data_IF_108715986556
#
_entry.id   IF_108715986556
#
_cell.length_a   1.000
_cell.length_b   1.000
_cell.length_c   1.000
_cell.angle_alpha   90.00
_cell.angle_beta   90.00
_cell.angle_gamma   90.00
#
_symmetry.space_group_name_H-M   'P 1'
#
loop_
_entity.id
_entity.type
_entity.pdbx_description
1 polymer ?
#
# COMPACT_ATOMS: atom_id res chain seq x y z
N UNK A 1 25.93 -9.24 20.53
CA UNK A 1 25.12 -8.66 19.74
C UNK A 1 23.82 -8.42 21.06
N UNK A 2 23.78 -7.21 21.99
CA UNK A 2 22.72 -6.64 23.11
C UNK A 2 21.37 -6.44 22.86
N UNK A 3 20.48 -7.20 22.49
CA UNK A 3 18.94 -7.36 22.33
C UNK A 3 18.51 -6.08 22.79
N UNK A 4 18.78 -5.11 21.37
CA UNK A 4 17.62 -4.00 21.32
C UNK A 4 16.28 -4.03 21.88
N UNK A 5 15.78 -3.51 22.87
CA UNK A 5 15.06 -3.71 23.80
C UNK A 5 13.43 -3.54 22.91
N UNK A 6 13.38 -2.73 21.90
CA UNK A 6 12.74 -2.71 21.06
C UNK A 6 12.71 -2.99 19.51
N UNK A 7 12.92 -4.55 19.49
CA UNK A 7 12.61 -4.85 17.98
C UNK A 7 12.05 -6.16 17.32
N UNK A 8 11.82 -6.73 16.70
CA UNK A 8 11.20 -7.56 15.91
C UNK A 8 11.92 -8.23 15.37
N UNK A 9 12.57 -9.77 15.75
CA UNK A 9 13.15 -10.67 14.76
C UNK A 9 11.93 -11.37 13.63
N UNK A 10 12.92 -11.76 12.89
CA UNK A 10 11.95 -12.24 11.98
C UNK A 10 11.89 -13.90 12.19
N UNK A 11 10.63 -14.60 12.14
CA UNK A 11 10.36 -16.45 12.59
C UNK A 11 9.74 -16.77 11.61
N UNK A 12 10.68 -16.59 10.42
CA UNK A 12 9.96 -17.08 9.16
C UNK A 12 9.42 -18.89 9.38
N UNK A 13 10.06 -19.72 10.16
CA UNK A 13 9.66 -21.22 10.52
C UNK A 13 8.40 -20.63 11.04
N UNK A 14 8.04 -20.31 11.98
CA UNK A 14 6.31 -20.14 12.28
C UNK A 14 5.80 -19.39 11.57
N UNK A 15 6.14 -18.30 11.09
CA UNK A 15 5.25 -18.46 10.11
C UNK A 15 4.71 -19.31 8.93
N UNK A 16 5.82 -19.69 8.41
CA UNK A 16 5.32 -20.99 7.55
C UNK A 16 4.65 -22.04 8.24
N UNK A 17 4.56 -22.69 9.67
CA UNK A 17 4.08 -23.60 10.36
C UNK A 17 2.57 -22.84 10.39
N UNK A 18 2.08 -21.68 10.62
CA UNK A 18 0.84 -20.83 10.73
C UNK A 18 0.01 -20.92 9.50
N UNK A 19 0.75 -20.68 8.19
CA UNK A 19 0.33 -20.72 7.39
C UNK A 19 0.48 -22.14 6.40
N UNK A 20 1.20 -22.89 7.02
CA UNK A 20 0.62 -24.61 6.91
C UNK A 20 -0.83 -24.91 7.27
N UNK A 21 -0.46 -24.72 8.60
CA UNK A 21 -1.93 -24.81 9.53
C UNK A 21 -3.00 -24.08 8.97
N UNK A 22 -3.01 -23.16 8.59
CA UNK A 22 -4.06 -22.17 7.85
C UNK A 22 -4.43 -23.12 7.06
N UNK A 23 -3.63 -23.74 6.36
CA UNK A 23 -4.57 -24.90 4.94
C UNK A 23 -4.78 -26.00 5.28
N UNK A 24 -4.22 -26.59 6.24
CA UNK A 24 -4.69 -28.12 6.67
C UNK A 24 -5.79 -28.34 7.19
N UNK A 25 -5.76 -27.40 8.16
CA UNK A 25 -6.72 -27.31 9.60
C UNK A 25 -8.01 -27.58 8.78
N UNK A 26 -8.73 -26.49 7.73
CA UNK A 26 -9.86 -26.92 7.19
C UNK A 26 -10.13 -27.87 6.71
N UNK A 27 -9.09 -28.22 5.75
CA UNK A 27 -9.17 -29.92 5.48
C UNK A 27 -9.52 -31.05 6.15
N UNK A 28 -8.61 -30.54 7.30
CA UNK A 28 -9.24 -31.94 7.91
C UNK A 28 -10.19 -32.04 8.83
N UNK A 29 -10.60 -30.52 9.27
CA UNK A 29 -12.00 -30.84 10.10
C UNK A 29 -13.32 -30.96 8.92
N UNK A 30 -12.90 -30.56 7.66
CA UNK A 30 -14.20 -31.08 6.74
C UNK A 30 -13.97 -32.60 6.63
N UNK A 31 -12.75 -33.17 6.30
CA UNK A 31 -12.94 -34.80 6.69
C UNK A 31 -13.31 -35.66 7.98
N UNK A 32 -13.37 -35.07 9.11
CA UNK A 32 -13.59 -35.45 10.37
C UNK A 32 -15.08 -35.09 10.42
N UNK A 33 -15.67 -33.73 9.84
CA UNK A 33 -17.08 -33.66 9.64
C UNK A 33 -17.91 -35.09 9.14
N UNK A 34 -16.95 -35.06 7.77
CA UNK A 34 -17.97 -36.21 6.73
C UNK A 34 -17.84 -37.61 7.53
N UNK A 35 -16.48 -37.72 8.12
CA UNK A 35 -16.49 -39.01 9.01
C UNK A 35 -17.43 -39.04 10.05
N UNK A 36 -17.67 -38.37 10.34
CA UNK A 36 -18.26 -38.52 11.62
C UNK A 36 -20.09 -38.48 11.33
N UNK A 37 -20.56 -37.95 10.22
CA UNK A 37 -21.97 -37.80 9.38
C UNK A 37 -22.09 -39.23 9.08
N UNK A 38 -21.09 -40.21 8.50
CA UNK A 38 -21.13 -41.25 8.12
C UNK A 38 -21.06 -42.32 8.86
N UNK A 39 -20.71 -41.56 10.56
CA UNK A 39 -21.28 -43.08 11.64
C UNK A 39 -22.61 -42.70 11.78
N UNK A 40 -22.87 -41.47 11.79
CA UNK A 40 -24.16 -40.98 12.93
C UNK A 40 -25.53 -41.01 11.96
N UNK A 41 -25.19 -40.59 10.88
CA UNK A 41 -26.40 -41.26 9.87
C UNK A 41 -26.64 -42.22 9.24
N UNK A 42 -27.87 -42.56 9.43
CA UNK A 42 -28.46 -44.21 9.32
C UNK A 42 -27.90 -44.43 7.34
N UNK A 43 -27.62 -45.59 6.77
CA UNK A 43 -27.56 -45.76 5.93
C UNK A 43 -28.56 -46.28 5.22
N UNK A 44 -29.46 -45.18 4.36
CA UNK A 44 -30.88 -45.75 3.32
C UNK A 44 -30.58 -46.45 2.24
N UNK A 45 -31.56 -47.48 2.54
CA UNK A 45 -31.51 -48.58 1.45
C UNK A 45 -32.30 -48.17 0.08
N UNK A 46 -32.74 -46.87 -0.30
CA UNK A 46 -33.32 -46.41 -1.58
C UNK A 46 -32.23 -45.73 -2.23
N UNK A 47 -32.14 -45.63 -3.31
CA UNK A 47 -31.50 -45.09 -3.82
C UNK A 47 -31.57 -43.71 -3.81
N UNK A 48 -32.66 -43.08 -4.02
CA UNK A 48 -33.26 -41.25 -3.72
C UNK A 48 -32.44 -41.03 -2.68
N UNK A 49 -32.60 -42.19 -1.22
CA UNK A 49 -32.30 -41.79 -0.30
C UNK A 49 -30.52 -41.80 -0.40
N UNK A 50 -30.07 -42.66 -0.88
CA UNK A 50 -28.62 -42.51 -0.60
C UNK A 50 -28.31 -41.13 -1.27
N UNK A 51 -28.53 -41.29 -2.59
CA UNK A 51 -28.14 -39.63 -3.29
C UNK A 51 -28.61 -38.49 -2.44
N UNK A 52 -29.61 -38.34 -1.45
CA UNK A 52 -29.64 -37.21 -0.47
C UNK A 52 -28.66 -37.29 1.25
N UNK A 53 -28.21 -38.47 1.14
CA UNK A 53 -27.49 -39.02 2.03
C UNK A 53 -26.07 -38.29 1.62
N UNK A 54 -25.55 -38.82 0.58
CA UNK A 54 -24.58 -38.27 0.37
C UNK A 54 -24.63 -36.88 -0.07
N UNK A 55 -25.02 -36.35 -0.33
CA UNK A 55 -25.76 -34.73 -1.13
C UNK A 55 -25.49 -33.94 0.18
N UNK A 56 -26.04 -34.63 1.54
CA UNK A 56 -25.89 -34.08 3.34
C UNK A 56 -24.27 -34.08 3.38
N UNK A 57 -23.76 -35.45 3.52
CA UNK A 57 -22.66 -35.19 3.70
C UNK A 57 -21.89 -34.05 3.09
N UNK A 58 -21.93 -34.02 1.75
CA UNK A 58 -20.68 -32.95 1.16
C UNK A 58 -21.36 -31.64 1.59
N UNK A 59 -22.82 -31.24 1.94
CA UNK A 59 -22.82 -29.86 1.70
C UNK A 59 -22.69 -29.95 3.41
N UNK A 60 -22.83 -30.74 4.13
CA UNK A 60 -21.96 -30.45 5.59
C UNK A 60 -20.80 -30.23 5.76
N UNK A 61 -19.95 -30.92 4.88
CA UNK A 61 -18.44 -30.98 5.10
C UNK A 61 -17.65 -29.62 4.64
N UNK A 62 -18.63 -29.55 3.21
CA UNK A 62 -18.47 -28.41 2.61
C UNK A 62 -18.34 -26.87 3.54
N UNK A 63 -19.63 -26.64 4.16
CA UNK A 63 -20.01 -26.05 5.17
C UNK A 63 -18.98 -26.14 6.46
N UNK A 64 -18.47 -27.03 6.74
CA UNK A 64 -17.47 -27.42 7.72
C UNK A 64 -16.30 -26.50 7.21
N UNK A 65 -15.73 -26.97 6.01
CA UNK A 65 -14.38 -26.60 5.38
C UNK A 65 -14.62 -25.10 5.09
N UNK A 66 -15.37 -24.12 5.01
CA UNK A 66 -15.75 -22.98 4.49
C UNK A 66 -15.82 -22.22 5.99
N UNK A 67 -16.09 -23.01 7.16
CA UNK A 67 -16.80 -22.13 8.62
C UNK A 67 -14.72 -21.85 9.39
N UNK A 68 -14.07 -23.59 9.22
CA UNK A 68 -12.70 -23.61 9.63
C UNK A 68 -11.58 -22.32 8.63
N UNK A 69 -11.94 -22.67 7.22
CA UNK A 69 -11.28 -21.45 6.42
C UNK A 69 -11.34 -20.04 6.52
N UNK A 70 -12.00 -19.58 7.06
CA UNK A 70 -12.37 -18.94 7.35
C UNK A 70 -12.20 -18.01 8.83
N UNK A 71 -11.86 -19.26 9.73
CA UNK A 71 -11.31 -19.19 11.15
C UNK A 71 -9.78 -18.49 10.89
N UNK A 72 -9.00 -19.70 9.76
CA UNK A 72 -7.92 -20.10 9.30
C UNK A 72 -7.32 -18.92 9.09
N UNK A 73 -8.36 -18.26 7.76
CA UNK A 73 -7.74 -16.74 7.13
C UNK A 73 -7.75 -15.61 7.94
N UNK A 74 -8.20 -15.89 9.55
CA UNK A 74 -8.20 -15.01 10.35
C UNK A 74 -6.76 -14.98 11.11
N UNK A 75 -5.91 -16.02 10.79
CA UNK A 75 -4.50 -16.04 11.88
C UNK A 75 -3.37 -15.36 10.55
N UNK A 76 -3.66 -15.44 8.83
CA UNK A 76 -2.81 -15.02 7.92
C UNK A 76 -2.13 -13.94 8.19
N UNK A 77 -2.83 -12.47 8.86
CA UNK A 77 -1.88 -11.31 9.13
C UNK A 77 -0.89 -11.41 10.03
N UNK A 78 -1.19 -12.56 11.21
CA UNK A 78 0.07 -12.80 11.99
C UNK A 78 0.93 -14.22 11.16
N UNK A 79 0.90 -15.16 10.72
CA UNK A 79 1.79 -14.98 9.80
C UNK A 79 2.74 -14.28 8.98
N UNK A 80 2.42 -13.37 8.21
CA UNK A 80 2.91 -11.41 7.89
C UNK A 80 3.96 -11.47 8.66
N UNK A 81 3.22 -11.16 9.95
CA UNK A 81 3.71 -10.43 11.01
C UNK A 81 5.30 -10.52 11.62
N UNK A 82 5.08 -12.61 12.04
CA UNK A 82 5.59 -13.35 12.20
C UNK A 82 6.98 -12.94 11.10
N UNK A 83 6.70 -13.34 9.62
CA UNK A 83 8.41 -12.89 8.71
C UNK A 83 8.64 -11.36 9.05
N UNK A 84 8.34 -10.44 9.42
CA UNK A 84 9.24 -9.22 9.63
C UNK A 84 9.95 -9.16 10.53
N UNK A 85 11.19 -8.62 10.24
CA UNK A 85 12.25 -7.95 10.78
C UNK A 85 11.80 -6.31 11.03
N UNK A 86 11.70 -5.89 12.29
CA UNK A 86 11.43 -4.12 12.32
C UNK A 86 12.04 -4.10 13.60
N UNK A 87 12.72 -2.66 13.66
CA UNK A 87 12.87 -1.77 15.07
C UNK A 87 12.33 -0.74 14.97
N UNK A 88 11.46 -0.44 16.53
CA UNK A 88 10.73 0.35 16.80
C UNK A 88 11.75 1.59 17.23
N UNK A 89 10.50 2.89 17.19
CA UNK A 89 11.13 4.14 18.11
C UNK A 89 11.91 3.96 19.24
N UNK A 90 11.08 2.94 20.31
CA UNK A 90 10.81 2.86 21.63
C UNK A 90 10.69 1.16 21.77
N UNK A 91 9.81 0.96 21.91
CA UNK A 91 9.46 -0.50 22.15
C UNK A 91 8.27 -1.36 21.23
N UNK A 92 9.05 -2.58 20.98
CA UNK A 92 7.93 -3.51 20.16
C UNK A 92 6.67 -3.58 20.37
N UNK A 93 5.50 -3.56 19.73
CA UNK A 93 4.25 -4.17 19.76
C UNK A 93 4.27 -5.36 20.18
N UNK A 94 3.30 -5.78 20.55
CA UNK A 94 2.66 -7.31 20.34
C UNK A 94 2.13 -7.43 19.04
N UNK A 95 2.95 -8.61 18.42
CA UNK A 95 2.59 -8.94 17.14
C UNK A 95 1.07 -9.59 16.89
N UNK A 96 0.70 -10.45 17.69
CA UNK A 96 -0.59 -10.87 18.15
C UNK A 96 -2.18 -9.80 18.15
N UNK A 97 -1.30 -8.78 18.98
CA UNK A 97 -2.18 -7.87 19.59
C UNK A 97 -2.45 -7.04 17.94
N UNK A 98 -1.57 -6.68 17.36
CA UNK A 98 -1.64 -5.97 16.47
C UNK A 98 -2.38 -6.57 14.92
N UNK A 99 -1.95 -8.25 14.94
CA UNK A 99 -2.99 -9.31 13.76
C UNK A 99 -4.58 -9.37 14.15
N UNK A 100 -4.74 -8.76 15.74
CA UNK A 100 -6.28 -9.07 16.03
C UNK A 100 -7.02 -7.61 15.73
N UNK A 101 -6.36 -6.48 15.44
CA UNK A 101 -6.76 -5.40 14.98
C UNK A 101 -6.95 -5.37 13.63
N UNK A 102 -6.04 -5.51 12.86
CA UNK A 102 -6.09 -5.79 11.55
C UNK A 102 -7.05 -6.90 10.51
N UNK A 103 -7.83 -7.11 11.33
CA UNK A 103 -8.97 -8.22 10.63
C UNK A 103 -10.23 -7.92 10.83
N UNK A 104 -11.08 -6.70 11.00
CA UNK A 104 -12.39 -6.54 10.62
C UNK A 104 -12.29 -5.21 9.69
N UNK A 105 -13.41 -4.61 8.72
CA UNK A 105 -13.46 -3.81 7.92
C UNK A 105 -13.90 -2.15 9.12
N UNK A 106 -14.80 -2.32 9.70
CA UNK A 106 -15.15 -1.97 11.20
C UNK A 106 -14.08 -1.20 11.65
N UNK A 107 -13.13 -1.97 12.58
CA UNK A 107 -11.96 -1.62 12.89
C UNK A 107 -11.09 -0.80 12.05
N UNK A 108 -10.89 -1.20 10.51
CA UNK A 108 -10.34 -0.35 9.68
C UNK A 108 -10.85 1.01 9.38
N UNK A 109 -11.86 0.97 9.79
CA UNK A 109 -12.59 2.90 9.73
C UNK A 109 -12.02 3.38 11.13
N UNK A 110 -12.00 2.80 12.21
CA UNK A 110 -11.52 3.51 13.09
C UNK A 110 -10.21 3.31 13.32
N UNK A 111 -9.49 2.57 12.89
CA UNK A 111 -8.14 2.93 12.53
C UNK A 111 -7.63 3.70 12.01
N UNK A 112 -7.91 4.36 10.43
CA UNK A 112 -7.91 5.44 9.61
C UNK A 112 -8.64 6.48 10.13
N UNK A 113 -9.31 6.71 11.07
CA UNK A 113 -9.96 7.81 11.75
C UNK A 113 -8.80 8.26 13.10
N UNK A 114 -8.69 7.33 13.60
CA UNK A 114 -7.55 7.42 14.27
C UNK A 114 -6.12 7.97 14.13
N UNK A 115 -5.94 7.22 12.99
CA UNK A 115 -4.08 7.60 11.94
C UNK A 115 -4.40 8.96 11.77
N UNK A 116 -5.70 9.58 10.93
CA UNK A 116 -5.44 10.85 10.78
C UNK A 116 -5.75 11.73 11.48
N UNK A 117 -6.22 11.56 12.60
CA UNK A 117 -6.31 12.48 13.73
C UNK A 117 -5.00 12.39 14.55
N UNK A 118 -4.36 11.57 14.22
CA UNK A 118 -2.90 11.66 15.01
C UNK A 118 -1.78 12.21 14.57
N UNK A 119 -1.25 12.95 16.02
CA UNK A 119 -0.34 14.24 15.78
C UNK A 119 0.83 13.77 15.62
N UNK A 120 1.73 14.66 15.73
CA UNK A 120 3.68 13.94 15.69
C UNK A 120 3.63 14.00 17.21
N UNK A 121 3.01 14.27 18.34
CA UNK A 121 3.19 14.35 19.50
C UNK A 121 2.32 13.41 20.25
N UNK A 122 1.60 11.95 19.84
CA UNK A 122 1.92 10.82 20.04
C UNK A 122 2.43 9.86 20.32
N UNK A 123 1.87 8.72 21.16
CA UNK A 123 2.83 7.75 21.65
C UNK A 123 3.06 7.28 20.87
N UNK A 124 4.79 6.97 20.18
CA UNK A 124 5.18 6.26 18.55
C UNK A 124 5.30 4.88 18.61
N UNK A 125 4.89 4.37 19.78
CA UNK A 125 4.60 2.70 19.91
C UNK A 125 2.99 2.71 19.61
N UNK A 126 2.10 3.33 19.88
CA UNK A 126 0.96 3.23 19.82
C UNK A 126 0.61 3.94 18.17
N UNK A 127 1.08 4.32 17.52
CA UNK A 127 1.46 4.84 16.52
C UNK A 127 1.92 3.90 15.30
N UNK A 128 2.75 3.10 15.81
CA UNK A 128 3.98 2.25 14.70
C UNK A 128 2.83 1.17 15.21
N UNK A 129 2.18 0.54 16.32
CA UNK A 129 0.97 -0.35 15.56
C UNK A 129 0.07 -0.05 15.21
N UNK A 130 -0.82 1.29 15.48
CA UNK A 130 -1.85 1.74 14.73
C UNK A 130 -1.54 1.82 12.76
N UNK A 131 -0.52 2.26 12.29
CA UNK A 131 0.14 1.98 11.00
C UNK A 131 0.41 0.49 10.79
N UNK A 132 1.09 -0.59 11.71
CA UNK A 132 0.87 -2.09 11.65
C UNK A 132 0.07 -2.50 11.01
N UNK A 133 -0.82 -2.33 11.88
CA UNK A 133 -2.29 -2.68 11.91
C UNK A 133 -2.83 -2.26 10.30
N UNK A 134 -2.81 -0.70 9.96
CA UNK A 134 -3.08 -0.58 8.54
C UNK A 134 -2.65 -1.26 7.73
N UNK A 135 -1.07 -1.19 7.48
CA UNK A 135 -0.27 -1.88 6.58
C UNK A 135 -0.43 -3.23 6.53
N UNK A 136 -1.36 -3.96 7.75
CA UNK A 136 -1.65 -5.68 7.42
C UNK A 136 -2.75 -5.26 6.94
N UNK A 137 -3.83 -4.64 7.14
CA UNK A 137 -5.11 -4.38 6.25
C UNK A 137 -5.22 -3.90 5.03
N UNK A 138 -4.01 -3.09 4.24
CA UNK A 138 -3.69 -2.77 2.90
C UNK A 138 -3.65 -4.18 2.13
N UNK A 139 -2.65 -4.91 2.61
CA UNK A 139 -2.33 -6.22 2.15
C UNK A 139 -4.16 -7.36 1.70
N UNK A 140 -4.45 -6.84 3.08
CA UNK A 140 -5.71 -7.74 3.09
C UNK A 140 -6.48 -6.95 1.30
N UNK A 141 -6.65 -5.87 1.69
CA UNK A 141 -7.58 -5.09 0.63
C UNK A 141 -7.06 -5.02 -0.55
N UNK A 142 -5.90 -5.16 -1.07
CA UNK A 142 -5.56 -5.60 -2.55
C UNK A 142 -5.10 -7.04 -2.08
N UNK A 143 -5.45 -7.88 -2.66
CA UNK A 143 -5.33 -9.25 -3.01
C UNK A 143 -4.28 -9.46 -4.14
N UNK A 144 -4.13 -8.37 -4.98
CA UNK A 144 -3.10 -8.72 -6.14
C UNK A 144 -2.31 -8.20 -6.13
N UNK A 145 -1.60 -7.51 -4.86
CA UNK A 145 -0.47 -7.28 -4.23
C UNK A 145 0.41 -7.53 -2.97
N UNK A 146 -0.48 -8.80 -2.34
CA UNK A 146 0.16 -9.90 -1.39
C UNK A 146 1.66 -9.57 -1.24
N UNK A 147 1.43 -9.11 -0.26
CA UNK A 147 3.22 -9.45 0.24
C UNK A 147 4.55 -8.94 -0.72
N UNK A 148 4.00 -7.65 -1.20
CA UNK A 148 4.54 -6.99 -2.51
C UNK A 148 5.38 -5.81 -1.20
N UNK A 149 4.62 -5.02 -0.48
CA UNK A 149 5.24 -3.79 0.64
C UNK A 149 6.63 -4.90 1.47
N UNK A 150 6.17 -6.41 1.57
CA UNK A 150 6.99 -7.01 2.42
C UNK A 150 8.42 -7.33 1.62
N UNK A 151 8.28 -7.68 -0.03
CA UNK A 151 9.31 -7.73 -0.98
C UNK A 151 10.38 -6.49 -1.05
N UNK A 152 8.97 -5.17 -1.57
CA UNK A 152 10.28 -3.98 -1.91
C UNK A 152 10.87 -3.40 -0.32
N UNK A 153 10.32 -3.59 0.75
CA UNK A 153 10.86 -3.67 1.68
C UNK A 153 12.36 -3.92 1.69
N UNK A 154 12.34 -5.71 1.52
CA UNK A 154 13.71 -6.56 1.35
C UNK A 154 14.52 -6.24 0.47
N UNK A 155 14.11 -5.64 -0.70
CA UNK A 155 14.88 -4.90 -1.78
C UNK A 155 15.37 -3.44 -1.54
N UNK A 156 14.28 -2.88 -0.96
CA UNK A 156 15.34 -1.48 -0.39
C UNK A 156 16.02 -1.31 0.55
N UNK A 157 16.07 -2.41 2.13
CA UNK A 157 17.01 -3.13 2.56
C UNK A 157 18.24 -3.38 1.90
N UNK A 158 18.74 -4.00 0.96
CA UNK A 158 19.78 -4.75 -0.02
C UNK A 158 19.97 -3.61 -0.36
N UNK A 159 19.45 -2.52 -1.12
CA UNK A 159 19.99 -1.21 -1.47
C UNK A 159 20.50 -0.33 -0.58
N UNK A 160 20.18 -0.38 0.48
CA UNK A 160 20.72 0.33 1.47
C UNK A 160 21.89 -0.01 1.70
N UNK A 161 22.09 -1.45 2.18
CA UNK A 161 23.22 -1.94 2.43
C UNK A 161 24.10 -1.93 1.91
N UNK A 162 24.17 -1.94 0.03
CA UNK A 162 25.05 -1.48 -0.90
C UNK A 162 25.30 0.01 -1.09
N UNK A 163 24.49 0.46 -0.87
CA UNK A 163 25.15 1.77 -0.47
C UNK A 163 25.70 2.65 0.24
N UNK A 164 25.77 1.30 1.68
CA UNK A 164 26.53 2.04 2.58
C UNK A 164 25.80 2.60 4.02
N UNK A 165 24.35 2.38 3.86
CA UNK A 165 23.65 2.35 5.15
C UNK A 165 24.21 2.01 6.03
N UNK A 166 24.11 2.56 7.67
CA UNK A 166 24.27 1.99 8.84
C UNK A 166 22.72 0.94 9.02
N UNK A 167 23.23 0.23 10.13
CA UNK A 167 22.12 -0.64 10.41
C UNK A 167 20.79 0.20 10.96
N UNK A 168 20.77 1.46 11.33
CA UNK A 168 19.83 2.43 11.82
C UNK A 168 19.35 2.78 11.17
N UNK A 169 19.87 3.16 9.71
CA UNK A 169 19.44 4.32 8.47
C UNK A 169 18.27 3.01 7.57
N UNK A 170 19.25 1.94 7.80
CA UNK A 170 18.27 0.85 6.92
C UNK A 170 17.27 0.23 7.70
N UNK A 171 16.89 0.45 8.98
CA UNK A 171 15.84 -0.03 9.81
C UNK A 171 14.75 1.29 9.70
N UNK A 172 15.14 2.36 9.19
CA UNK A 172 14.31 3.26 8.57
C UNK A 172 13.34 3.69 7.21
N UNK A 173 14.78 3.34 6.48
CA UNK A 173 14.06 2.50 5.25
C UNK A 173 13.31 1.48 4.95
N UNK A 174 13.31 0.65 6.07
CA UNK A 174 12.45 -0.53 5.60
C UNK A 174 11.29 -0.37 6.13
N UNK A 175 10.81 0.87 7.53
CA UNK A 175 9.52 0.48 8.11
C UNK A 175 9.19 1.66 6.41
N UNK A 176 9.91 2.91 5.64
CA UNK A 176 9.11 3.76 4.99
C UNK A 176 8.85 3.20 3.76
N UNK A 177 9.93 2.01 3.00
CA UNK A 177 9.55 1.41 1.57
C UNK A 177 8.33 0.56 2.31
N UNK A 178 7.94 -0.18 3.42
CA UNK A 178 7.01 -1.38 3.47
C UNK A 178 5.54 -0.33 3.41
N UNK A 179 5.58 0.84 3.89
CA UNK A 179 4.55 2.14 4.07
C UNK A 179 4.37 2.66 3.10
N UNK A 180 4.55 2.74 1.53
CA UNK A 180 5.36 3.52 0.71
C UNK A 180 3.50 3.54 0.04
N UNK A 181 3.21 2.12 0.32
CA UNK A 181 1.58 2.82 -0.72
C UNK A 181 0.33 2.29 0.33
N UNK A 182 0.84 3.13 1.84
CA UNK A 182 -0.51 2.81 2.37
C UNK A 182 -1.69 4.37 2.31
N UNK A 183 -1.08 5.29 1.65
CA UNK A 183 -2.62 5.83 1.55
C UNK A 183 -3.30 5.62 0.55
N UNK A 184 -2.72 4.17 -0.33
CA UNK A 184 -4.29 3.54 -1.25
C UNK A 184 -4.86 3.18 -0.11
N UNK A 185 -5.27 2.87 1.30
CA UNK A 185 -6.18 2.86 1.92
C UNK A 185 -7.44 3.62 1.63
N UNK A 186 -6.82 5.06 1.62
CA UNK A 186 -7.89 6.01 1.40
C UNK A 186 -8.55 5.93 -0.04
N UNK A 187 -7.95 4.92 -1.02
CA UNK A 187 -8.69 5.08 -2.30
C UNK A 187 -9.88 4.63 -2.51
N UNK A 188 -10.10 4.38 -2.52
CA UNK A 188 -12.28 4.07 -3.39
C UNK A 188 -12.01 2.29 -3.69
N UNK A 189 -12.63 1.57 -3.44
CA UNK A 189 -12.09 -0.02 -3.86
C UNK A 189 -12.74 0.01 -5.31
N UNK A 190 -13.67 0.80 -5.38
CA UNK A 190 -13.89 0.74 -7.26
C UNK A 190 -12.68 1.02 -8.21
N UNK A 191 -12.24 2.02 -7.83
CA UNK A 191 -10.67 2.64 -8.29
C UNK A 191 -9.41 1.71 -8.40
N UNK A 192 -9.24 0.91 -6.92
CA UNK A 192 -7.75 -0.04 -6.75
C UNK A 192 -8.61 -1.01 -7.39
N UNK A 193 -9.53 -1.38 -7.80
CA UNK A 193 -10.12 -2.95 -8.07
C UNK A 193 -10.05 -3.14 -9.48
N UNK A 194 -10.09 -1.90 -10.33
CA UNK A 194 -10.83 -1.52 -11.44
C UNK A 194 -10.29 -2.35 -12.47
N UNK A 195 -10.83 -3.13 -13.62
CA UNK A 195 -10.11 -3.98 -14.66
C UNK A 195 -9.77 -3.64 -15.27
N UNK A 196 -9.22 -2.23 -15.53
CA UNK A 196 -8.66 -1.62 -16.75
C UNK A 196 -7.47 -0.43 -16.80
N UNK A 197 -7.24 0.79 -17.46
CA UNK A 197 -6.65 1.79 -17.11
C UNK A 197 -7.86 2.49 -16.41
N UNK A 198 -7.35 3.10 -15.25
CA UNK A 198 -8.05 4.15 -14.93
C UNK A 198 -8.45 5.25 -15.80
N UNK A 199 -9.51 5.87 -15.88
CA UNK A 199 -10.06 7.08 -16.16
C UNK A 199 -9.44 8.09 -15.75
N UNK A 200 -9.54 9.39 -16.06
CA UNK A 200 -8.42 10.72 -15.87
C UNK A 200 -9.00 11.07 -14.36
N UNK A 201 -10.15 10.81 -14.05
CA UNK A 201 -10.62 11.48 -12.25
C UNK A 201 -10.63 10.39 -11.74
N UNK A 202 -10.27 9.30 -12.02
CA UNK A 202 -9.58 7.92 -11.55
C UNK A 202 -8.27 8.10 -10.97
N UNK A 203 -7.68 8.64 -11.64
CA UNK A 203 -6.14 8.23 -11.92
C UNK A 203 -5.78 9.49 -10.38
N UNK A 204 -6.62 11.37 -10.87
CA UNK A 204 -6.47 12.17 -9.95
C UNK A 204 -6.59 11.55 -8.92
N UNK A 205 -7.68 10.79 -8.31
CA UNK A 205 -7.53 10.11 -7.14
C UNK A 205 -6.61 9.47 -6.83
N UNK A 206 -6.33 8.19 -7.76
CA UNK A 206 -4.74 7.63 -6.86
C UNK A 206 -3.61 7.73 -7.21
N UNK A 207 -3.28 9.20 -7.99
CA UNK A 207 -2.11 10.02 -7.68
C UNK A 207 -1.95 10.66 -6.89
N UNK A 208 -2.95 10.74 -5.92
CA UNK A 208 -2.88 11.14 -4.40
C UNK A 208 -2.43 10.37 -2.92
N UNK A 209 -2.47 9.19 -3.70
CA UNK A 209 -2.21 8.30 -2.45
C UNK A 209 -0.40 8.61 -1.65
N UNK A 210 0.61 8.97 -2.23
CA UNK A 210 1.56 9.42 -1.58
C UNK A 210 1.21 10.62 -0.23
N UNK A 211 0.13 11.62 -0.80
CA UNK A 211 0.11 12.44 0.04
C UNK A 211 -0.60 12.04 1.17
N UNK A 212 -1.58 11.10 0.79
CA UNK A 212 -2.44 10.51 2.30
C UNK A 212 -1.57 9.45 2.85
N UNK A 213 -0.37 8.87 2.28
CA UNK A 213 0.50 7.88 2.88
C UNK A 213 1.38 8.74 3.73
N UNK A 214 1.45 10.09 3.77
CA UNK A 214 2.39 10.90 4.12
C UNK A 214 1.65 11.70 5.61
N UNK A 215 0.42 11.49 5.23
CA UNK A 215 -0.80 11.73 6.29
C UNK A 215 -1.22 10.61 7.71
N UNK A 216 -1.07 9.21 7.25
CA UNK A 216 -1.30 8.40 7.85
C UNK A 216 -0.03 8.26 8.61
N UNK A 217 1.30 8.02 7.98
CA UNK A 217 2.39 8.17 8.99
C UNK A 217 2.98 9.24 9.64
N UNK A 218 2.30 10.13 9.87
CA UNK A 218 2.32 11.85 10.41
C UNK A 218 2.84 11.25 11.76
N UNK A 219 2.61 10.66 12.62
CA UNK A 219 3.70 10.17 14.03
C UNK A 219 4.94 9.68 13.61
N UNK A 220 5.14 8.79 12.73
CA UNK A 220 6.54 8.44 12.86
C UNK A 220 7.55 9.37 11.76
N UNK A 221 6.59 10.44 10.88
CA UNK A 221 7.52 11.36 10.45
C UNK A 221 8.89 11.89 10.98
N UNK A 222 8.82 11.75 12.57
CA UNK A 222 10.46 12.87 13.24
C UNK A 222 11.06 11.89 13.41
N UNK A 223 10.92 10.67 13.71
CA UNK A 223 11.46 9.24 13.87
C UNK A 223 12.36 8.96 12.17
N UNK A 224 11.37 8.43 11.39
CA UNK A 224 12.07 8.82 9.78
C UNK A 224 12.46 9.59 9.10
N UNK A 225 12.23 11.00 9.79
CA UNK A 225 13.00 12.31 9.03
C UNK A 225 13.11 11.96 7.80
N UNK A 226 14.15 12.05 6.98
CA UNK A 226 14.44 12.46 5.55
C UNK A 226 14.03 10.72 4.84
N UNK A 227 13.98 9.52 5.03
CA UNK A 227 13.39 8.19 5.23
C UNK A 227 12.06 8.73 5.01
N UNK A 228 11.05 9.11 5.21
CA UNK A 228 10.03 9.62 4.78
C UNK A 228 10.00 10.05 3.18
N UNK A 229 10.40 9.93 2.72
CA UNK A 229 10.91 10.61 1.67
C UNK A 229 10.38 9.42 0.53
N UNK A 230 10.60 7.87 0.50
CA UNK A 230 9.97 6.64 0.55
C UNK A 230 8.65 6.09 0.73
N UNK A 231 8.11 7.65 1.27
CA UNK A 231 6.17 7.25 1.30
C UNK A 231 5.85 8.44 0.49
N UNK A 232 5.93 9.68 0.45
CA UNK A 232 5.48 10.75 -0.11
C UNK A 232 6.14 10.91 -1.94
N UNK A 233 7.33 10.67 -2.06
CA UNK A 233 7.70 10.64 -3.36
C UNK A 233 8.63 9.77 -4.08
N UNK A 234 8.20 7.98 -3.72
CA UNK A 234 8.36 7.22 -4.51
C UNK A 234 7.81 6.98 -6.00
N UNK A 235 6.59 7.65 -6.34
CA UNK A 235 6.52 7.78 -7.63
C UNK A 235 7.45 9.19 -8.23
N UNK A 236 7.78 10.02 -7.90
CA UNK A 236 8.91 10.66 -8.63
C UNK A 236 9.72 9.98 -9.42
N UNK A 237 10.22 11.12 -10.61
CA UNK A 237 10.89 10.64 -11.31
C UNK A 237 12.12 10.80 -11.38
N UNK A 238 13.14 10.89 -11.90
CA UNK A 238 14.67 11.23 -12.05
C UNK A 238 14.50 12.59 -12.99
N UNK A 239 13.95 12.27 -13.97
CA UNK A 239 13.54 13.05 -15.24
C UNK A 239 12.44 14.14 -14.37
N UNK A 240 11.80 14.60 -13.76
CA UNK A 240 10.77 15.43 -13.27
C UNK A 240 9.66 15.14 -13.55
N UNK A 241 9.14 13.98 -14.68
CA UNK A 241 7.73 13.65 -14.78
C UNK A 241 7.13 12.89 -14.24
N UNK A 242 7.36 12.61 -12.56
CA UNK A 242 6.87 11.92 -11.79
C UNK A 242 5.50 12.69 -11.08
N UNK A 243 5.03 12.58 -10.05
CA UNK A 243 4.08 12.65 -9.11
C UNK A 243 4.74 12.51 -7.76
N UNK A 244 4.09 12.99 -6.55
CA UNK A 244 2.44 14.17 -6.85
C UNK A 244 3.37 15.67 -7.39
N UNK A 245 4.62 15.78 -6.58
CA UNK A 245 5.59 17.53 -7.15
C UNK A 245 5.80 18.24 -8.47
N UNK A 246 5.87 16.32 -9.22
CA UNK A 246 7.16 16.93 -10.12
C UNK A 246 8.60 16.97 -9.69
N UNK A 247 9.11 16.81 -7.94
CA UNK A 247 10.61 17.28 -8.14
C UNK A 247 11.68 16.23 -9.27
N UNK A 248 12.90 16.65 -9.35
CA UNK A 248 13.50 15.93 -10.49
C UNK A 248 14.79 15.57 -10.00
N UNK A 249 15.61 15.03 -10.35
CA UNK A 249 17.07 14.47 -10.08
C UNK A 249 17.26 14.34 -8.42
N UNK A 250 18.32 15.02 -7.99
CA UNK A 250 18.50 14.61 -6.49
C UNK A 250 17.90 15.52 -5.57
N UNK A 251 16.55 16.22 -5.86
CA UNK A 251 15.93 17.08 -5.16
C UNK A 251 14.79 15.82 -4.46
N UNK A 252 14.88 15.25 -5.19
CA UNK A 252 13.81 13.86 -4.67
C UNK A 252 14.78 12.91 -3.59
N UNK A 253 14.33 12.67 -2.49
CA UNK A 253 14.69 12.43 -1.47
C UNK A 253 15.43 10.87 -2.09
N UNK A 254 16.83 10.57 -1.17
CA UNK A 254 17.39 9.71 -1.57
C UNK A 254 16.44 7.99 -1.44
N UNK A 255 15.86 7.81 -0.22
CA UNK A 255 15.08 7.17 0.32
C UNK A 255 13.72 7.02 -0.68
N UNK A 256 13.23 7.88 -1.29
CA UNK A 256 12.82 7.43 -2.47
C UNK A 256 13.08 6.91 -4.21
N UNK A 257 14.05 7.36 -3.78
CA UNK A 257 15.05 6.82 -5.49
C UNK A 257 15.18 5.35 -4.87
N UNK A 258 15.74 4.75 -4.08
CA UNK A 258 16.07 3.65 -3.51
C UNK A 258 14.45 2.92 -3.78
N UNK A 259 13.16 3.53 -2.84
CA UNK A 259 12.39 2.90 -3.09
C UNK A 259 11.77 2.30 -4.48
N UNK A 260 11.53 3.73 -5.23
CA UNK A 260 11.04 3.43 -6.72
C UNK A 260 11.49 2.31 -7.13
N UNK A 261 13.07 2.27 -7.27
CA UNK A 261 14.05 1.04 -8.02
C UNK A 261 13.31 -0.15 -7.66
N UNK A 262 13.07 -0.52 -6.19
CA UNK A 262 13.12 -1.94 -5.48
C UNK A 262 11.28 -2.04 -5.72
N UNK A 263 10.28 -1.20 -5.94
CA UNK A 263 9.14 -1.48 -6.35
C UNK A 263 9.25 -1.62 -7.26
N UNK A 264 9.89 -0.62 -8.70
CA UNK A 264 9.58 -1.20 -10.10
C UNK A 264 10.01 -2.55 -10.56
N UNK A 265 11.13 -2.72 -9.68
CA UNK A 265 11.84 -4.29 -9.67
C UNK A 265 10.91 -5.43 -9.36
N UNK A 266 10.04 -5.27 -7.97
CA UNK A 266 9.20 -6.20 -7.55
C UNK A 266 7.49 -6.60 -8.78
N UNK A 267 7.69 -4.74 -9.11
CA UNK A 267 6.23 -5.22 -10.13
C UNK A 267 6.68 -5.72 -11.60
N UNK A 268 7.82 -5.82 -12.02
CA UNK A 268 8.40 -6.31 -12.84
C UNK A 268 8.39 -8.19 -12.73
N UNK A 269 9.11 -8.27 -11.72
CA UNK A 269 9.86 -9.94 -11.29
C UNK A 269 8.50 -10.89 -10.43
N UNK A 270 7.48 -10.06 -10.70
CA UNK A 270 6.61 -11.31 -9.43
C UNK A 270 5.14 -10.62 -10.46
N UNK A 271 4.51 -12.12 -9.89
CA UNK A 271 3.03 -12.31 -10.96
C UNK A 271 2.00 -11.37 -10.62
N UNK A 272 1.21 -10.65 -11.31
CA UNK A 272 0.27 -10.08 -11.37
C UNK A 272 -0.75 -10.47 -12.45
N UNK A 273 -2.20 -10.13 -12.03
CA UNK A 273 -3.33 -10.48 -12.88
C UNK A 273 -3.29 -11.00 -14.53
N UNK A 274 -2.94 -9.64 -14.45
CA UNK A 274 -2.68 -9.03 -16.31
C UNK A 274 -1.17 -9.24 -17.08
N UNK A 275 -0.24 -9.65 -16.49
CA UNK A 275 1.11 -9.83 -16.66
C UNK A 275 2.01 -10.84 -16.11
N UNK A 276 2.53 -11.71 -17.13
CA UNK A 276 3.53 -12.30 -16.85
C UNK A 276 4.84 -11.62 -15.81
N UNK A 277 5.16 -12.83 -15.00
CA UNK A 277 6.34 -12.12 -14.18
C UNK A 277 7.42 -11.85 -15.34
N UNK A 278 8.28 -10.93 -15.55
CA UNK A 278 9.71 -10.98 -15.94
C UNK A 278 11.16 -11.27 -15.24
N UNK A 279 11.82 -12.00 -16.41
CA UNK A 279 13.21 -12.84 -15.53
C UNK A 279 13.91 -11.42 -15.09
N UNK A 280 14.66 -12.16 -13.78
CA UNK A 280 15.31 -11.23 -13.32
C UNK A 280 16.20 -10.28 -13.94
N UNK A 281 17.06 -11.04 -14.93
CA UNK A 281 17.96 -10.12 -15.98
C UNK A 281 16.96 -9.28 -16.77
N UNK A 282 16.12 -9.51 -17.44
CA UNK A 282 14.77 -8.53 -18.46
C UNK A 282 15.19 -7.55 -17.44
N UNK A 283 14.61 -7.42 -16.23
CA UNK A 283 13.70 -6.55 -15.17
C UNK A 283 15.39 -5.74 -15.09
N UNK A 284 16.43 -5.94 -14.72
CA UNK A 284 17.34 -5.44 -14.68
C UNK A 284 18.11 -4.65 -16.02
N UNK A 285 17.80 -5.22 -17.04
CA UNK A 285 18.21 -4.37 -18.47
C UNK A 285 17.37 -3.61 -18.52
N UNK A 286 15.77 -3.92 -17.74
CA UNK A 286 14.72 -2.46 -18.17
C UNK A 286 15.21 -1.19 -16.82
N UNK A 287 15.64 -1.64 -15.89
CA UNK A 287 16.07 -0.37 -15.14
C UNK A 287 17.11 0.31 -15.68
N UNK A 288 18.45 -0.85 -16.12
CA UNK A 288 19.23 0.15 -17.11
C UNK A 288 19.49 1.11 -17.86
N UNK A 289 18.06 0.42 -18.61
CA UNK A 289 17.65 1.26 -19.71
C UNK A 289 17.00 2.45 -19.08
N UNK A 290 16.04 2.33 -18.02
CA UNK A 290 14.98 3.69 -17.74
C UNK A 290 16.70 4.73 -16.59
N UNK A 291 17.68 4.29 -16.16
CA UNK A 291 18.51 4.97 -15.60
C UNK A 291 18.42 6.58 -16.13
N UNK A 292 18.76 7.72 -15.69
CA UNK A 292 18.37 8.88 -15.91
C UNK A 292 17.43 8.96 -16.37
N UNK A 293 16.32 8.61 -16.21
CA UNK A 293 15.34 9.08 -16.91
C UNK A 293 14.18 8.53 -15.56
N UNK A 294 13.12 7.78 -15.57
CA UNK A 294 12.74 7.13 -14.08
C UNK A 294 13.73 6.93 -13.25
N UNK A 295 14.88 6.11 -13.36
CA UNK A 295 15.44 5.99 -12.12
C UNK A 295 17.10 7.21 -11.87
N UNK A 296 17.02 7.02 -10.93
CA UNK A 296 18.65 7.63 -10.53
C UNK A 296 19.53 6.48 -11.26
N UNK A 297 20.83 7.02 -11.60
CA UNK A 297 21.75 5.87 -12.21
C UNK A 297 22.63 5.52 -11.45
N UNK A 298 22.85 6.10 -9.93
CA UNK A 298 23.57 5.80 -8.97
C UNK A 298 22.86 4.33 -7.99
N UNK A 299 21.67 4.86 -8.07
CA UNK A 299 20.59 3.79 -7.08
C UNK A 299 20.54 2.37 -8.30
N UNK A 300 20.21 2.79 -9.62
CA UNK A 300 20.47 1.78 -10.29
C UNK A 300 21.69 1.01 -10.41
N UNK A 301 22.67 1.11 -10.41
CA UNK A 301 24.39 0.90 -10.41
C UNK A 301 24.06 0.31 -9.47
N UNK A 302 23.97 0.58 -8.04
CA UNK A 302 23.93 0.13 -7.00
C UNK A 302 22.89 -1.50 -6.79
N UNK A 303 21.98 -1.14 -7.05
CA UNK A 303 21.15 -2.64 -7.51
C UNK A 303 21.43 -3.72 -8.16
N UNK A 304 21.84 -2.99 -9.60
CA UNK A 304 22.85 -4.48 -10.60
C UNK A 304 24.14 -4.84 -9.70
N UNK A 305 24.99 -3.86 -8.85
CA UNK A 305 25.81 -4.63 -8.00
C UNK A 305 25.72 -6.14 -7.02
N UNK A 306 24.21 -5.97 -6.48
CA UNK A 306 23.65 -7.04 -5.96
C UNK A 306 23.64 -7.82 -6.73
N UNK A 307 23.84 -9.29 -6.21
CA UNK A 307 23.86 -10.35 -6.64
C UNK A 307 22.54 -10.83 -6.92
N UNK A 308 22.33 -11.90 -8.34
CA UNK A 308 20.93 -12.27 -8.27
C UNK A 308 20.63 -13.58 -7.50
N UNK A 309 21.68 -14.05 -6.68
CA UNK A 309 21.40 -14.98 -5.63
C UNK A 309 20.91 -13.95 -4.39
N UNK A 310 21.32 -13.37 -3.95
CA UNK A 310 20.32 -12.85 -2.90
C UNK A 310 19.36 -11.80 -3.01
N UNK A 311 18.90 -11.59 -4.63
CA UNK A 311 17.50 -10.96 -5.10
C UNK A 311 16.84 -12.61 -4.99
N UNK A 312 17.31 -13.43 -5.38
CA UNK A 312 16.02 -14.90 -5.76
C UNK A 312 15.72 -15.15 -4.07
N UNK A 313 16.34 -14.78 -3.26
CA UNK A 313 15.92 -15.40 -1.81
C UNK A 313 15.14 -14.58 -1.13
N UNK A 314 15.22 -12.92 -1.62
CA UNK A 314 13.70 -12.17 -1.28
C UNK A 314 12.29 -12.58 -2.19
N UNK A 315 12.41 -12.67 -3.02
CA UNK A 315 11.55 -13.39 -4.05
C UNK A 315 10.46 -14.93 -3.90
N UNK A 316 11.49 -15.46 -2.98
CA UNK A 316 11.24 -16.65 -2.32
C UNK A 316 11.71 -17.69 -3.04
N UNK A 317 12.08 -18.78 -2.63
CA UNK A 317 12.46 -20.16 -3.48
C UNK A 317 11.77 -20.79 -4.54
N UNK A 318 10.21 -20.27 -4.47
CA UNK A 318 9.17 -20.97 -5.50
C UNK A 318 9.05 -20.14 -6.18
N UNK A 319 9.24 -18.78 -6.34
CA UNK A 319 8.96 -17.84 -7.66
C UNK A 319 9.82 -18.35 -8.82
N UNK A 320 11.31 -18.93 -8.18
CA UNK A 320 11.81 -19.31 -9.65
C UNK A 320 11.09 -21.05 -10.03
N UNK A 321 10.86 -21.82 -9.32
CA UNK A 321 9.91 -23.24 -9.98
C UNK A 321 9.17 -22.49 -10.93
N UNK A 322 8.59 -21.61 -11.00
CA UNK A 322 7.33 -21.21 -11.98
C UNK A 322 7.54 -20.71 -12.94
N UNK A 323 9.62 -20.76 -13.32
CA UNK A 323 9.75 -20.29 -14.13
C UNK A 323 11.11 -21.18 -15.19
N UNK A 324 10.81 -22.40 -14.39
CA UNK A 324 11.65 -23.89 -14.96
C UNK A 324 10.68 -24.58 -15.97
N UNK A 325 10.46 -24.35 -17.51
CA UNK A 325 9.71 -24.81 -18.16
C UNK A 325 9.18 -26.45 -18.07
N UNK A 326 9.77 -27.26 -17.23
CA UNK A 326 9.17 -28.64 -17.02
C UNK A 326 8.30 -27.94 -15.65
N UNK A 327 8.18 -27.57 -15.04
CA UNK A 327 7.19 -26.85 -13.88
C UNK A 327 6.24 -26.64 -14.39
N UNK A 328 5.83 -25.45 -14.79
CA UNK A 328 4.44 -25.23 -16.01
C UNK A 328 3.97 -26.03 -16.31
N UNK A 329 4.39 -27.38 -17.36
CA UNK A 329 3.93 -27.95 -18.30
C UNK A 329 3.43 -28.97 -16.92
N UNK A 330 4.18 -29.52 -15.84
CA UNK A 330 3.38 -30.31 -14.95
C UNK A 330 2.20 -29.75 -14.07
N UNK A 331 2.73 -28.41 -13.99
CA UNK A 331 0.93 -27.75 -12.79
C UNK A 331 0.29 -27.44 -14.31
N UNK A 332 0.15 -27.08 -15.50
CA UNK A 332 -0.51 -27.19 -16.37
C UNK A 332 -1.24 -28.06 -16.49
N UNK A 333 -0.66 -29.47 -16.25
CA UNK A 333 -0.94 -30.93 -16.36
C UNK A 333 -1.79 -30.92 -15.10
N UNK A 334 -1.67 -30.51 -13.89
CA UNK A 334 -2.25 -30.78 -12.65
C UNK A 334 -3.87 -30.51 -12.55
N UNK A 335 -3.30 -28.57 -13.58
CA UNK A 335 -4.63 -27.61 -13.42
C UNK A 335 -5.92 -28.65 -14.76
N UNK A 336 -5.34 -28.94 -15.95
CA UNK A 336 -6.40 -29.75 -16.47
C UNK A 336 -6.77 -30.87 -15.48
N UNK A 337 -5.93 -31.79 -15.05
CA UNK A 337 -6.97 -33.17 -14.27
C UNK A 337 -7.69 -33.06 -13.16
N UNK A 338 -7.50 -31.65 -12.28
CA UNK A 338 -8.60 -30.94 -11.54
C UNK A 338 -9.68 -30.22 -12.12
N UNK A 339 -9.55 -29.58 -13.51
CA UNK A 339 -10.48 -29.19 -14.17
C UNK A 339 -11.38 -30.31 -14.71
N UNK A 340 -10.82 -31.86 -15.37
CA UNK A 340 -11.48 -32.07 -16.17
C UNK A 340 -12.21 -33.29 -14.44
N UNK A 341 -11.09 -33.26 -13.35
CA UNK A 341 -12.09 -34.00 -12.41
C UNK A 341 -13.22 -32.98 -12.11
N UNK A 342 -13.27 -31.82 -11.79
CA UNK A 342 -14.36 -31.21 -11.93
C UNK A 342 -15.73 -31.21 -12.65
N UNK A 343 -14.78 -31.41 -14.03
CA UNK A 343 -15.95 -31.52 -14.94
C UNK A 343 -16.39 -32.52 -14.70
N UNK A 344 -15.75 -34.17 -15.03
CA UNK A 344 -15.85 -35.52 -14.28
C UNK A 344 -17.68 -35.36 -13.07
N UNK A 345 -17.09 -34.70 -12.19
CA UNK A 345 -18.09 -34.26 -11.25
C UNK A 345 -19.82 -33.84 -11.20
N UNK A 346 -19.22 -33.10 -12.28
CA UNK A 346 -20.70 -31.95 -12.73
C UNK A 346 -21.49 -33.40 -13.90
N UNK A 347 -20.46 -33.77 -14.87
CA UNK A 347 -21.08 -34.62 -15.60
C UNK A 347 -21.27 -36.05 -14.99
N UNK A 348 -21.30 -36.34 -13.68
CA UNK A 348 -22.10 -37.43 -12.89
C UNK A 348 -22.97 -36.49 -12.45
N UNK A 349 -23.32 -36.08 -12.39
CA UNK A 349 -24.89 -35.06 -12.33
C UNK A 349 -25.69 -35.06 -13.32
N UNK A 350 -25.38 -35.36 -14.41
CA UNK A 350 -25.92 -34.94 -15.74
C UNK A 350 -27.08 -36.51 -16.55
N UNK A 351 -26.71 -37.29 -15.84
CA UNK A 351 -27.37 -38.89 -16.32
C UNK A 351 -28.50 -39.49 -15.65
N UNK A 352 -29.29 -38.30 -15.97
CA UNK A 352 -30.89 -38.76 -15.89
C UNK A 352 -31.88 -37.89 -16.07
N UNK A 353 -31.98 -37.22 -17.68
CA UNK A 353 -33.00 -37.09 -18.53
C UNK A 353 -32.67 -36.82 -19.99
N UNK A 354 -32.91 -38.45 -20.46
CA UNK A 354 -33.13 -38.16 -22.20
C UNK A 354 -34.47 -38.17 -22.28
N UNK A 355 -34.72 -37.30 -23.01
CA UNK A 355 -36.29 -36.64 -23.46
C UNK A 355 -36.25 -35.54 -24.61
N UNK A 356 -36.48 -35.43 -25.40
CA UNK A 356 -36.51 -34.70 -26.70
C UNK A 356 -36.52 -33.81 -26.90
N UNK A 357 -35.70 -33.14 -28.17
CA UNK A 357 -35.93 -32.11 -29.01
C UNK A 357 -36.40 -30.64 -28.84
N UNK A 358 -35.69 -29.53 -29.27
CA UNK A 358 -35.16 -29.12 -30.62
C UNK A 358 -33.93 -28.80 -30.88
N UNK A 359 -33.21 -28.13 -31.77
CA UNK A 359 -32.12 -27.43 -31.88
C UNK A 359 -32.99 -26.24 -32.71
N UNK A 360 -33.02 -25.32 -31.97
CA UNK A 360 -33.24 -23.99 -32.43
C UNK A 360 -32.21 -22.44 -32.26
N UNK A 361 -31.19 -22.05 -33.35
CA UNK A 361 -30.49 -21.02 -33.49
C UNK A 361 -31.34 -19.73 -33.04
N UNK A 362 -30.69 -19.13 -32.34
CA UNK A 362 -31.30 -17.99 -32.13
C UNK A 362 -30.47 -16.56 -33.27
N UNK A 363 -31.40 -16.14 -34.23
CA UNK A 363 -30.37 -15.01 -34.99
C UNK A 363 -30.01 -13.94 -34.27
N UNK A 364 -29.27 -13.38 -34.40
CA UNK A 364 -28.43 -12.23 -34.26
C UNK A 364 -29.67 -11.12 -34.52
N UNK A 365 -30.03 -10.45 -33.62
CA UNK A 365 -30.80 -9.28 -33.02
C UNK A 365 -29.95 -8.10 -32.51
N UNK A 366 -29.62 -7.26 -33.36
CA UNK A 366 -29.16 -5.86 -33.66
C UNK A 366 -29.99 -5.04 -32.64
N UNK A 367 -30.02 -4.87 -30.84
CA UNK A 367 -30.48 -3.96 -30.54
C UNK A 367 -30.00 -2.51 -30.63
N UNK A 368 -30.94 -1.43 -30.67
CA UNK A 368 -30.38 -0.17 -30.73
C UNK A 368 -29.65 0.56 -29.40
N UNK A 369 -28.16 0.91 -29.73
CA UNK A 369 -27.30 1.63 -28.66
C UNK A 369 -28.40 2.92 -27.36
N UNK A 370 -28.62 2.37 -26.36
CA UNK A 370 -28.98 4.03 -25.71
C UNK A 370 -28.30 5.41 -26.04
N UNK A 371 -29.19 6.03 -26.19
CA UNK A 371 -27.77 7.70 -26.06
C UNK A 371 -28.21 8.38 -24.49
N UNK A 372 -26.65 8.56 -24.30
CA UNK A 372 -26.78 9.04 -22.96
C UNK A 372 -27.70 10.04 -22.46
N UNK A 373 -27.92 10.27 -21.56
CA UNK A 373 -29.00 11.65 -21.09
C UNK A 373 -28.28 12.72 -20.71
N UNK A 374 -28.76 14.21 -21.62
CA UNK A 374 -27.68 15.08 -20.77
C UNK A 374 -27.44 15.61 -19.94
N UNK A 375 -26.25 16.44 -19.94
CA UNK A 375 -25.55 16.49 -18.62
C UNK A 375 -26.34 17.59 -17.65
N UNK A 376 -27.04 17.56 -16.78
CA UNK A 376 -26.87 18.73 -15.64
C UNK A 376 -25.87 19.13 -14.98
N UNK A 377 -25.24 20.54 -15.31
CA UNK A 377 -24.47 20.71 -15.06
C UNK A 377 -24.47 21.20 -13.23
N UNK A 378 -23.69 20.23 -12.44
CA UNK A 378 -23.65 20.57 -11.03
C UNK A 378 -23.33 21.76 -10.42
N UNK A 379 -23.67 22.36 -9.13
CA UNK A 379 -23.78 24.08 -8.62
C UNK A 379 -21.66 23.98 -8.75
N UNK A 380 -21.18 25.21 -9.05
CA UNK A 380 -20.18 25.45 -8.14
C UNK A 380 -19.03 24.94 -7.12
N UNK A 381 -18.26 23.93 -6.84
CA UNK A 381 -18.23 23.63 -5.38
C UNK A 381 -17.41 25.09 -4.67
N UNK A 382 -18.14 25.75 -3.69
CA UNK A 382 -16.94 26.91 -3.45
C UNK A 382 -16.15 26.49 -2.28
N UNK A 383 -14.64 26.85 -2.38
CA UNK A 383 -13.67 26.48 -1.48
C UNK A 383 -13.70 28.03 -0.56
N UNK A 384 -12.96 27.92 0.54
CA UNK A 384 -13.06 28.71 2.01
C UNK A 384 -11.58 28.48 2.34
N UNK A 385 -11.00 29.51 2.39
CA UNK A 385 -9.20 29.01 2.25
C UNK A 385 -9.89 30.60 3.86
N UNK A 386 -9.21 30.33 5.09
CA UNK A 386 -8.90 30.80 6.29
C UNK A 386 -7.79 31.60 6.62
N UNK A 387 -7.66 32.53 7.00
CA UNK A 387 -6.54 33.35 6.86
C UNK A 387 -5.52 32.80 8.75
N UNK A 388 -4.30 32.44 8.63
CA UNK A 388 -3.56 31.99 9.60
C UNK A 388 -2.51 33.21 9.77
N UNK A 389 -1.46 32.95 11.33
CA UNK A 389 -1.14 33.57 11.87
C UNK A 389 0.19 32.68 12.21
N UNK A 390 1.55 32.96 12.30
CA UNK A 390 2.65 32.47 12.95
C UNK A 390 3.15 33.70 13.73
N UNK A 391 3.74 33.38 14.53
CA UNK A 391 5.16 34.05 15.59
C UNK A 391 6.53 33.28 15.33
N UNK A 392 7.76 33.88 15.67
CA UNK A 392 9.09 33.41 15.92
C UNK A 392 10.08 34.23 15.87
N UNK A 393 11.01 34.13 16.28
CA UNK A 393 12.00 35.06 16.59
C UNK A 393 12.96 35.45 15.40
N UNK A 394 13.61 36.66 15.49
CA UNK A 394 14.37 37.06 13.71
C UNK A 394 15.84 35.85 13.55
N UNK A 395 16.06 35.50 12.86
CA UNK A 395 16.76 34.44 12.23
C UNK A 395 16.65 33.25 12.37
N UNK A 396 15.49 32.90 12.55
CA UNK A 396 14.83 31.48 12.39
C UNK A 396 13.71 31.55 11.63
N UNK A 397 14.10 30.39 10.90
CA UNK A 397 12.86 29.69 9.96
C UNK A 397 11.70 28.97 10.81
N UNK A 398 10.15 29.34 10.04
CA UNK A 398 9.27 28.88 10.92
C UNK A 398 8.53 27.76 9.68
N UNK A 399 7.76 26.41 10.03
CA UNK A 399 7.08 25.83 9.37
C UNK A 399 5.47 25.93 9.84
N UNK A 400 4.47 26.53 8.86
CA UNK A 400 2.95 26.05 9.68
C UNK A 400 2.24 25.32 8.30
N UNK A 401 1.30 24.25 8.76
CA UNK A 401 0.28 23.87 8.01
C UNK A 401 -0.78 25.07 7.80
N UNK A 402 -0.63 25.30 6.63
CA UNK A 402 -1.44 26.61 6.22
C UNK A 402 -3.11 26.18 5.42
N UNK A 403 -2.95 25.20 5.16
CA UNK A 403 -4.65 23.89 5.15
C UNK A 403 -5.45 23.71 6.59
N UNK A 404 -4.50 23.99 7.69
CA UNK A 404 -4.89 23.46 9.43
C UNK A 404 -6.52 23.54 9.75
N UNK A 405 -6.63 25.14 9.23
CA UNK A 405 -7.89 25.16 9.47
C UNK A 405 -9.00 25.60 8.11
N UNK A 406 -8.59 24.93 7.27
CA UNK A 406 -9.41 25.01 5.63
C UNK A 406 -10.18 24.35 5.90
N UNK A 407 -11.67 24.14 5.58
CA UNK A 407 -12.78 22.84 4.76
C UNK A 407 -12.40 22.52 3.18
N UNK A 408 -11.30 21.98 2.80
CA UNK A 408 -11.41 22.49 1.51
C UNK A 408 -10.58 20.81 0.91
N UNK A 409 -10.83 20.01 0.13
CA UNK A 409 -10.02 19.36 -0.80
C UNK A 409 -9.18 19.43 -1.71
N UNK A 410 -7.97 19.86 -0.90
CA UNK A 410 -6.88 20.84 -2.15
C UNK A 410 -6.43 20.20 -3.26
N UNK A 411 -6.53 20.55 -4.72
CA UNK A 411 -6.04 20.55 -5.59
C UNK A 411 -4.50 20.98 -6.00
N UNK A 412 -4.83 22.29 -5.57
CA UNK A 412 -3.44 23.05 -4.94
C UNK A 412 -3.05 24.31 -4.53
N UNK A 413 -1.79 24.60 -4.36
CA UNK A 413 -1.65 25.52 -3.12
C UNK A 413 -0.48 26.22 -3.73
N UNK A 414 -0.47 27.23 -3.79
CA UNK A 414 0.64 28.26 -4.17
C UNK A 414 0.46 29.58 -3.63
N UNK A 415 1.78 30.74 -3.67
CA UNK A 415 2.03 31.91 -3.42
C UNK A 415 1.57 32.62 -4.24
N UNK A 416 0.80 33.44 -4.26
CA UNK A 416 0.31 34.30 -4.99
C UNK A 416 0.99 35.63 -4.92
N UNK A 417 1.43 36.30 -3.80
CA UNK A 417 2.19 37.59 -3.57
C UNK A 417 2.64 36.92 -2.30
N UNK A 418 4.38 37.07 -2.54
CA UNK A 418 5.59 36.74 -1.54
C UNK A 418 5.40 38.12 -0.24
N UNK A 419 6.05 37.54 0.65
CA UNK A 419 6.62 38.33 1.67
C UNK A 419 7.04 39.62 1.37
N UNK A 420 7.33 40.33 2.27
CA UNK A 420 8.19 41.69 2.01
C UNK A 420 9.79 41.93 2.63
N UNK A 421 9.99 41.01 3.38
CA UNK A 421 10.94 41.08 4.46
C UNK A 421 11.23 39.32 4.61
N UNK A 422 11.49 38.35 3.64
CA UNK A 422 11.84 37.42 4.12
C UNK A 422 11.65 36.55 3.03
N UNK A 423 11.92 35.14 2.55
CA UNK A 423 11.17 34.21 1.45
C UNK A 423 10.75 33.39 2.45
N UNK A 424 9.39 32.82 1.35
CA UNK A 424 8.29 31.68 1.91
C UNK A 424 8.37 30.76 0.51
N UNK A 425 8.42 29.43 0.90
CA UNK A 425 8.19 27.80 0.27
C UNK A 425 6.82 27.00 0.17
N UNK A 426 6.85 26.39 -0.35
CA UNK A 426 5.49 25.49 -0.01
C UNK A 426 6.30 24.39 -0.53
N UNK A 427 6.65 23.79 0.79
CA UNK A 427 6.85 22.14 1.16
C UNK A 427 5.67 20.80 0.63
N UNK A 428 6.12 19.81 0.71
CA UNK A 428 5.26 18.26 0.63
C UNK A 428 4.30 18.82 1.47
N UNK A 429 2.67 18.88 1.11
CA UNK A 429 1.73 18.26 1.75
C UNK A 429 1.32 19.38 2.28
N UNK A 430 1.26 20.90 1.36
CA UNK A 430 0.62 22.36 2.16
C UNK A 430 1.73 23.12 3.65
N UNK A 431 2.80 22.31 3.44
CA UNK A 431 3.78 22.96 4.81
C UNK A 431 4.39 23.99 3.89
N UNK A 432 4.11 25.26 4.64
CA UNK A 432 4.95 26.48 4.21
C UNK A 432 5.72 26.74 4.93
N UNK A 433 7.01 27.01 4.47
CA UNK A 433 7.89 27.58 5.12
C UNK A 433 8.81 29.02 5.21
N UNK A 434 8.34 30.48 5.70
CA UNK A 434 8.86 31.32 6.07
C UNK A 434 10.00 31.23 6.54
N UNK A 435 11.28 31.85 6.55
CA UNK A 435 12.37 32.75 6.83
C UNK A 435 12.88 34.37 6.76
N UNK A 436 12.79 34.91 7.75
CA UNK A 436 12.66 36.58 7.68
C UNK A 436 14.65 36.69 6.90
N UNK A 437 14.10 37.90 6.49
CA UNK A 437 15.81 38.37 6.24
C UNK A 437 16.22 38.51 7.18
N UNK A 438 17.42 38.17 7.46
CA UNK A 438 18.71 38.84 8.55
C UNK A 438 18.81 39.81 9.22
N UNK A 439 18.42 39.47 10.52
CA UNK A 439 18.37 40.54 11.85
C UNK A 439 17.03 41.47 10.97
N UNK A 440 16.00 41.05 10.50
CA UNK A 440 14.36 41.63 10.44
C UNK A 440 13.51 41.39 11.35
N UNK A 441 13.17 42.20 12.29
CA UNK A 441 12.27 42.18 13.21
C UNK A 441 10.88 42.79 13.53
N UNK A 442 9.90 42.62 12.73
CA UNK A 442 8.73 43.32 12.73
C UNK A 442 7.61 42.16 12.24
N UNK A 443 6.27 43.28 11.53
CA UNK A 443 5.55 42.41 11.10
C UNK A 443 5.87 42.01 9.43
N UNK A 444 5.19 41.04 9.21
CA UNK A 444 5.31 40.23 7.61
C UNK A 444 4.07 39.96 7.21
N UNK A 445 3.66 39.46 5.97
CA UNK A 445 2.86 38.98 5.07
C UNK A 445 2.97 38.63 3.77
N UNK A 446 2.20 37.37 3.92
CA UNK A 446 1.85 36.88 2.07
C UNK A 446 0.47 36.39 2.12
N UNK A 447 0.43 36.24 0.55
CA UNK A 447 -1.07 35.81 0.43
C UNK A 447 -0.56 34.54 -0.52
N UNK A 448 -1.56 33.65 -0.09
CA UNK A 448 -1.86 32.33 -1.20
C UNK A 448 -3.05 31.70 -1.32
N UNK A 449 -3.19 31.17 -2.04
CA UNK A 449 -4.20 30.92 -2.99
C UNK A 449 -4.46 29.19 -3.27
N UNK A 450 -5.70 28.89 -2.45
CA UNK A 450 -6.21 27.56 -2.33
C UNK A 450 -7.24 27.29 -3.22
N UNK A 451 -6.81 26.16 -4.40
CA UNK A 451 -7.85 25.45 -5.10
C UNK A 451 -8.35 24.30 -4.70
N UNK A 452 -9.76 23.93 -4.77
CA UNK A 452 -10.50 22.42 -4.58
C UNK A 452 -10.16 22.19 -5.93
N UNK A 453 -10.46 20.39 -5.39
CA UNK A 453 -10.77 19.45 -6.38
C UNK A 453 -12.09 19.97 -6.98
N UNK A 454 -12.85 20.36 -7.03
CA UNK A 454 -14.42 21.07 -7.56
C UNK A 454 -13.70 22.31 -8.42
N UNK A 455 -13.05 22.66 -8.73
CA UNK A 455 -12.67 23.88 -9.91
C UNK A 455 -12.77 25.51 -8.98
N UNK A 456 -13.23 25.49 -7.84
CA UNK A 456 -13.16 26.51 -6.61
C UNK A 456 -11.50 26.89 -6.46
N UNK A 457 -11.44 28.38 -6.34
CA UNK A 457 -10.41 29.01 -5.76
C UNK A 457 -10.54 29.82 -4.47
N UNK A 458 -9.99 29.74 -3.98
CA UNK A 458 -10.02 31.17 -3.14
C UNK A 458 -8.92 31.33 -2.17
N UNK A 459 -8.32 32.62 -1.86
CA UNK A 459 -7.22 33.52 -1.25
C UNK A 459 -7.28 33.54 0.14
N UNK A 460 -6.34 33.55 0.90
CA UNK A 460 -6.10 33.63 2.28
C UNK A 460 -4.30 34.25 2.73
N UNK A 461 -4.53 35.34 3.61
CA UNK A 461 -3.42 36.12 4.17
C UNK A 461 -2.82 34.85 5.51
N UNK A 462 -0.97 35.42 5.23
CA UNK A 462 -0.69 34.39 6.35
C UNK A 462 0.18 35.71 7.53
N UNK A 463 -0.23 36.14 7.79
CA UNK A 463 0.31 36.99 8.58
C UNK A 463 1.58 36.76 9.58
N UNK A 464 2.95 37.58 10.05
CA UNK A 464 3.46 37.21 10.51
C UNK A 464 4.38 37.66 11.32
N UNK A 465 4.62 37.36 12.77
CA UNK A 465 5.39 38.48 13.40
C UNK A 465 6.58 37.87 14.26
N UNK A 466 7.64 38.59 13.67
CA UNK A 466 9.33 38.34 14.00
C UNK A 466 9.08 39.51 15.30
N UNK A 467 9.80 38.60 15.87
CA UNK A 467 10.35 39.21 17.48
C UNK A 467 11.99 38.69 17.56
N UNK A 468 11.86 40.58 17.77
CA UNK A 468 13.86 40.49 18.30
C UNK A 468 14.62 39.94 19.17
N UNK A 469 15.57 39.49 19.05
CA UNK A 469 16.65 39.28 20.06
C UNK A 469 17.62 39.95 20.45
N UNK A 470 17.99 39.58 21.63
CA UNK A 470 18.82 40.64 21.71
C UNK A 470 20.45 40.28 21.51
N UNK A 471 21.10 40.66 20.50
CA UNK A 471 22.20 40.21 20.47
C UNK A 471 23.22 40.90 21.22
N UNK A 472 24.25 40.10 21.72
CA UNK A 472 25.34 40.10 22.27
C UNK A 472 26.25 41.20 21.42
N UNK A 473 26.93 42.44 22.13
CA UNK A 473 27.25 43.75 21.29
C UNK A 473 28.72 43.05 20.74
N UNK A 474 28.77 42.92 19.25
CA UNK A 474 30.18 41.87 18.44
C UNK A 474 31.18 43.02 18.11
N UNK A 475 32.52 42.08 18.29
CA UNK A 475 33.64 42.56 17.66
C UNK A 475 33.28 43.19 16.00
N UNK A 476 33.51 44.23 15.70
CA UNK A 476 33.53 44.65 13.99
C UNK A 476 35.15 44.13 13.24
#
# INVERSE_FOLDING_TARGET
MARQAGSWEGKPVRAFLIRAAAFVLPLVFAIVVAWQLTRILPTPTTWPGVIFWWLLVMASSTMALRIADRFAKRLMPLAVLMKLSLVFPDKAPNRFGVSLKSGNAHTLEELLDKASRAGTHDDLTEAAETILALGAALNAHDPRTRGHGDRVRAYADMLGEEMGYTDEERNKLKWAAMLHDIGKLRVPAEIINSPGKLTDDQWTIMRNHPDWGMELAAPLLPWLGEFAAAIGQHHERFDGNGYPNGVAGEEIGLAARITSVADTYDVMTSVRSYKEARPASEAREELARCAGSQFDPVVVRAFLNISLGRQRWVAGPLSWLAQVPFFQSALQGATTLAQNAAVAAQAGLTATAVGATAVVAPALIDSPRPTPPSQVALPAIVVEANDDVITLSEDASETVFVLGNDDVEVASLRIVSGPEHGTASIGPGGLLTYTPDPGFSGTDSLVYEVCGIGGGCDTAVLAITVSAVNDPPGLG
#
